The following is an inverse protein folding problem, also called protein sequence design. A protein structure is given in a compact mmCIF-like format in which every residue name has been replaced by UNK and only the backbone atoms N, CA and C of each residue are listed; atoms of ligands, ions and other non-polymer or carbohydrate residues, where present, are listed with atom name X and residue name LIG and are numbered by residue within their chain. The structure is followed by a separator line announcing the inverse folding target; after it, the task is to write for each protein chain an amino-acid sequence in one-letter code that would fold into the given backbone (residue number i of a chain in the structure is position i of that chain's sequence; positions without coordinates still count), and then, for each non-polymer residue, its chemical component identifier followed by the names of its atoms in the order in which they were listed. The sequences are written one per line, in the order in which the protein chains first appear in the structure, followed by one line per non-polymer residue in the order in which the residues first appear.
data_IF_897431582983
#
_entry.id   IF_897431582983
#
_cell.length_a   1.000
_cell.length_b   1.000
_cell.length_c   1.000
_cell.angle_alpha   90.00
_cell.angle_beta   90.00
_cell.angle_gamma   90.00
#
_symmetry.space_group_name_H-M   'P 1'
#
loop_
_entity.id
_entity.type
_entity.pdbx_description
1 polymer ?
#
# COMPACT_ATOMS: atom_id res chain seq x y z
N UNK A 1 72.54 12.43 20.94
CA UNK A 1 71.47 13.70 20.03
C UNK A 1 69.88 12.61 19.84
N UNK A 2 69.14 13.31 20.51
CA UNK A 2 67.30 12.89 20.74
C UNK A 2 67.31 13.42 19.91
N UNK A 3 66.58 12.11 19.01
CA UNK A 3 65.28 12.42 17.81
C UNK A 3 63.88 12.38 18.23
N UNK A 4 63.29 13.41 17.97
CA UNK A 4 61.53 13.99 18.40
C UNK A 4 60.61 12.76 17.41
N UNK A 5 59.87 11.58 17.90
CA UNK A 5 59.13 11.41 17.44
C UNK A 5 58.09 12.17 16.85
N UNK A 6 57.68 12.76 15.84
CA UNK A 6 56.59 13.33 15.26
C UNK A 6 55.56 11.96 15.45
N UNK A 7 54.63 12.28 16.36
CA UNK A 7 52.92 11.57 16.25
C UNK A 7 51.89 12.22 15.14
N UNK A 8 52.31 11.59 14.21
CA UNK A 8 50.64 12.15 13.25
C UNK A 8 49.42 11.75 14.00
N UNK A 9 48.71 12.60 14.40
CA UNK A 9 47.31 11.76 15.09
C UNK A 9 46.33 11.84 13.97
N UNK A 10 46.22 10.56 13.59
CA UNK A 10 44.52 10.12 12.88
C UNK A 10 43.72 11.01 13.23
N UNK A 11 42.93 12.25 13.40
CA UNK A 11 41.40 12.44 13.96
C UNK A 11 40.38 11.74 12.84
N UNK A 12 40.20 10.62 13.25
CA UNK A 12 38.86 9.96 12.34
C UNK A 12 37.53 10.70 13.32
N UNK A 13 36.51 11.44 11.70
CA UNK A 13 35.49 12.13 12.20
C UNK A 13 34.74 11.09 12.05
N UNK A 14 33.93 10.34 12.97
CA UNK A 14 32.97 9.94 13.38
C UNK A 14 31.68 10.77 12.89
N UNK A 15 30.99 10.62 11.93
CA UNK A 15 29.64 11.35 11.30
C UNK A 15 28.27 10.41 11.90
N UNK A 16 28.05 10.80 12.94
CA UNK A 16 26.85 10.79 13.56
C UNK A 16 25.64 10.51 12.52
N UNK A 17 25.31 9.68 12.00
CA UNK A 17 24.00 9.87 10.79
C UNK A 17 23.01 9.46 11.68
N UNK A 18 22.54 10.71 12.88
CA UNK A 18 21.20 10.18 13.42
C UNK A 18 19.78 9.66 12.15
N UNK A 19 19.31 9.02 12.77
CA UNK A 19 18.00 8.47 11.83
C UNK A 19 17.10 9.64 11.82
N UNK A 20 17.06 10.10 10.54
CA UNK A 20 16.14 11.16 10.31
C UNK A 20 14.64 10.62 10.69
N UNK A 21 13.84 11.19 12.10
CA UNK A 21 12.46 10.89 12.50
C UNK A 21 11.54 11.15 11.52
N UNK A 22 10.81 10.37 10.51
CA UNK A 22 10.05 11.11 9.39
C UNK A 22 8.59 11.36 10.25
N UNK A 23 7.76 12.20 10.19
CA UNK A 23 7.04 12.41 10.93
C UNK A 23 5.55 11.39 10.56
N UNK A 24 4.38 11.07 11.15
CA UNK A 24 3.56 10.14 10.68
C UNK A 24 2.65 11.09 9.43
N UNK A 25 2.31 11.03 8.32
CA UNK A 25 2.00 11.69 7.25
C UNK A 25 0.80 10.84 6.60
N UNK A 26 -0.33 12.00 6.44
CA UNK A 26 -1.41 11.18 5.53
C UNK A 26 -1.54 11.52 4.43
N UNK A 27 -1.89 10.85 3.24
CA UNK A 27 -2.20 10.96 2.39
C UNK A 27 -3.22 10.89 1.52
N UNK A 28 -3.31 11.90 0.67
CA UNK A 28 -4.59 11.50 0.15
C UNK A 28 -4.98 11.51 -1.31
N UNK A 29 -5.61 11.01 -2.37
CA UNK A 29 -5.96 11.09 -3.68
C UNK A 29 -7.19 10.09 -3.97
N UNK A 30 -6.68 9.57 -5.64
CA UNK A 30 -7.74 9.12 -6.17
C UNK A 30 -6.70 8.13 -7.02
N UNK A 31 -7.42 7.07 -7.53
CA UNK A 31 -7.52 5.83 -8.87
C UNK A 31 -7.73 6.30 -9.78
N UNK A 32 -7.77 5.70 -10.99
CA UNK A 32 -7.52 6.08 -12.50
C UNK A 32 -8.93 6.23 -12.88
N UNK A 33 -9.85 5.34 -11.91
CA UNK A 33 -11.46 5.27 -12.02
C UNK A 33 -12.21 6.66 -11.14
N UNK A 34 -11.17 7.51 -10.54
CA UNK A 34 -11.65 8.79 -10.04
C UNK A 34 -12.39 8.48 -8.19
N UNK A 35 -11.56 7.49 -8.06
CA UNK A 35 -12.19 6.89 -6.79
C UNK A 35 -11.78 7.09 -5.34
N UNK A 36 -11.48 7.24 -4.39
CA UNK A 36 -10.52 7.73 -3.16
C UNK A 36 -9.83 6.93 -2.58
N UNK A 37 -8.48 7.31 -2.45
CA UNK A 37 -7.65 6.56 -1.60
C UNK A 37 -6.72 7.34 -0.81
N UNK A 38 -6.51 6.99 0.58
CA UNK A 38 -5.70 7.56 1.84
C UNK A 38 -5.18 6.43 1.83
N UNK A 39 -3.39 7.21 2.52
CA UNK A 39 -2.57 5.88 2.95
C UNK A 39 -2.31 6.96 4.49
N UNK A 40 -1.19 6.28 5.39
CA UNK A 40 -0.92 6.79 6.54
C UNK A 40 0.36 6.05 6.99
N UNK A 41 1.10 6.70 6.87
CA UNK A 41 2.82 6.34 7.05
C UNK A 41 2.99 6.16 9.04
N UNK A 42 3.52 5.65 9.71
CA UNK A 42 4.52 6.40 10.91
C UNK A 42 5.05 6.95 11.25
N UNK A 43 5.87 7.41 11.96
CA UNK A 43 7.11 7.82 12.65
C UNK A 43 8.56 7.33 12.09
N UNK A 44 8.20 6.04 11.32
CA UNK A 44 9.32 5.42 10.65
C UNK A 44 9.21 6.20 9.10
N UNK A 45 8.09 6.37 8.58
CA UNK A 45 7.78 6.80 6.94
C UNK A 45 7.08 5.38 6.66
N UNK A 46 7.05 4.33 7.38
CA UNK A 46 6.50 3.10 6.56
C UNK A 46 5.15 3.35 6.69
N UNK A 47 4.07 2.80 5.59
CA UNK A 47 2.86 2.89 5.40
C UNK A 47 2.43 1.85 6.63
N UNK A 48 1.43 2.18 7.38
CA UNK A 48 0.47 1.40 8.71
C UNK A 48 -1.04 1.67 8.40
N UNK A 49 -1.27 2.77 7.17
CA UNK A 49 -2.73 2.20 6.53
C UNK A 49 -2.72 2.22 5.19
N UNK A 50 -3.88 1.83 4.58
CA UNK A 50 -3.88 2.18 3.12
C UNK A 50 -5.08 1.43 2.91
N UNK A 51 -6.04 2.43 2.25
CA UNK A 51 -7.68 2.70 1.67
C UNK A 51 -7.92 2.87 0.66
N UNK A 52 -8.59 1.77 -0.50
CA UNK A 52 -8.87 2.70 -1.18
C UNK A 52 -10.70 2.43 -1.96
N UNK A 53 -11.29 2.66 -2.50
CA UNK A 53 -12.53 2.72 -3.16
C UNK A 53 -12.36 1.83 -4.73
N UNK A 54 -12.95 1.39 -5.12
CA UNK A 54 -12.80 0.67 -5.96
C UNK A 54 -14.20 0.47 -6.92
N UNK A 55 -13.90 0.14 -8.28
CA UNK A 55 -15.33 -0.61 -9.00
C UNK A 55 -14.73 -1.62 -9.51
N UNK A 56 -15.27 -2.69 -9.86
CA UNK A 56 -14.65 -3.86 -10.68
C UNK A 56 -16.20 -4.46 -11.69
N UNK A 57 -16.00 -4.42 -12.78
CA UNK A 57 -16.87 -5.05 -13.67
C UNK A 57 -17.35 -6.69 -13.46
N UNK A 58 -18.38 -7.07 -13.69
CA UNK A 58 -19.16 -7.85 -13.18
C UNK A 58 -19.42 -9.22 -14.59
N UNK A 59 -19.77 -10.31 -14.32
CA UNK A 59 -20.46 -11.02 -15.89
C UNK A 59 -21.31 -10.41 -16.44
N UNK A 60 -22.22 -10.53 -15.82
CA UNK A 60 -23.46 -9.85 -16.28
C UNK A 60 -23.46 -8.35 -16.44
N UNK A 61 -22.43 -7.80 -16.80
CA UNK A 61 -23.04 -6.30 -17.61
C UNK A 61 -22.98 -5.08 -16.15
N UNK A 62 -23.35 -5.24 -14.73
CA UNK A 62 -23.22 -4.64 -14.16
C UNK A 62 -21.56 -4.32 -13.38
N UNK A 63 -21.65 -3.49 -12.56
CA UNK A 63 -20.40 -3.09 -11.63
C UNK A 63 -20.47 -3.35 -10.37
N UNK A 64 -19.34 -4.23 -9.59
CA UNK A 64 -19.63 -4.33 -8.35
C UNK A 64 -18.40 -3.22 -7.58
N UNK A 65 -19.41 -2.05 -6.49
CA UNK A 65 -18.75 -1.22 -6.12
C UNK A 65 -17.65 -2.02 -4.70
N UNK A 66 -16.55 -1.42 -4.48
CA UNK A 66 -16.31 -1.77 -2.91
C UNK A 66 -15.12 -0.99 -2.57
N UNK A 67 -14.79 -1.19 -1.04
CA UNK A 67 -14.03 -0.45 -0.35
C UNK A 67 -13.09 -1.55 0.30
N UNK A 68 -11.68 -1.51 0.28
CA UNK A 68 -10.62 -2.42 0.71
C UNK A 68 -9.41 -1.62 1.67
N UNK A 69 -9.35 -2.25 3.08
CA UNK A 69 -8.37 -1.31 3.83
C UNK A 69 -7.68 -2.24 4.06
N UNK A 70 -6.18 -2.05 4.03
CA UNK A 70 -4.86 -2.56 4.59
C UNK A 70 -4.58 -2.48 5.68
N UNK A 71 -4.19 -3.30 6.68
CA UNK A 71 -2.86 -2.75 7.69
C UNK A 71 -1.81 -3.92 8.09
N UNK A 72 -0.97 -3.12 8.89
CA UNK A 72 0.07 -4.32 8.83
C UNK A 72 -0.50 -5.43 9.99
N UNK A 73 0.69 -6.66 9.63
CA UNK A 73 1.72 -6.89 8.65
C UNK A 73 1.00 -6.63 7.65
N UNK A 74 1.92 -5.46 6.90
CA UNK A 74 2.49 -5.81 4.91
C UNK A 74 3.18 -6.98 4.60
N UNK A 75 2.77 -7.34 3.42
CA UNK A 75 3.66 -8.30 2.94
C UNK A 75 4.98 -8.09 2.90
N UNK A 76 5.02 -7.01 1.80
CA UNK A 76 6.63 -6.26 2.33
C UNK A 76 6.03 -4.37 2.35
N UNK A 77 6.76 -3.70 3.40
CA UNK A 77 6.80 -2.08 3.41
C UNK A 77 8.42 -1.56 3.78
N UNK A 78 8.71 -0.47 3.03
CA UNK A 78 9.74 0.43 3.54
C UNK A 78 9.12 1.62 3.30
N UNK A 79 9.88 2.82 4.10
CA UNK A 79 9.35 4.33 3.39
C UNK A 79 9.05 4.39 2.57
N UNK A 80 9.60 4.19 1.28
CA UNK A 80 9.10 4.60 -0.10
C UNK A 80 8.79 3.05 -0.96
N UNK A 81 8.49 2.12 -0.66
CA UNK A 81 7.66 1.27 -1.37
C UNK A 81 6.90 0.35 -0.40
N UNK A 82 5.81 -0.34 -0.79
CA UNK A 82 4.58 -0.96 0.00
C UNK A 82 4.17 -2.66 -1.38
N UNK A 83 4.06 -3.62 -0.45
CA UNK A 83 3.08 -4.58 -1.11
C UNK A 83 2.13 -5.60 -0.65
N UNK A 84 1.00 -5.47 -0.64
CA UNK A 84 0.03 -6.65 0.11
C UNK A 84 -1.02 -7.22 -1.01
N UNK A 85 -0.80 -8.79 -0.96
CA UNK A 85 -1.79 -9.32 -1.28
C UNK A 85 -2.83 -9.97 0.05
N UNK A 86 -3.87 -10.04 -0.15
CA UNK A 86 -5.16 -10.00 0.53
C UNK A 86 -6.39 -11.17 0.03
N UNK A 87 -6.76 -12.18 0.98
CA UNK A 87 -8.20 -12.32 0.30
C UNK A 87 -9.21 -12.13 1.85
N UNK A 88 -10.05 -11.86 1.91
CA UNK A 88 -11.35 -11.81 2.57
C UNK A 88 -12.51 -12.78 1.97
N UNK A 89 -13.66 -12.66 3.23
CA UNK A 89 -14.85 -13.03 2.60
C UNK A 89 -15.74 -12.39 3.49
N UNK A 90 -16.64 -12.16 2.34
CA UNK A 90 -18.16 -11.39 3.17
C UNK A 90 -19.75 -11.97 3.28
N UNK A 91 -20.24 -11.71 3.53
CA UNK A 91 -21.88 -12.73 3.62
C UNK A 91 -22.94 -11.09 3.45
N UNK A 92 -23.99 -11.29 2.72
CA UNK A 92 -24.98 -10.38 2.17
C UNK A 92 -26.04 -11.38 2.86
N UNK A 93 -27.03 -10.15 3.29
CA UNK A 93 -28.38 -10.41 4.26
C UNK A 93 -29.07 -11.27 3.41
N UNK A 94 -29.01 -11.39 1.92
CA UNK A 94 -29.50 -12.21 0.80
C UNK A 94 -29.21 -13.97 0.64
N UNK A 95 -28.21 -14.13 1.56
CA UNK A 95 -27.46 -15.46 1.22
C UNK A 95 -25.66 -14.93 0.37
N UNK A 96 -25.87 -14.25 -0.10
CA UNK A 96 -24.63 -14.07 -1.16
C UNK A 96 -23.04 -14.34 -0.03
N UNK A 97 -22.40 -15.10 -0.66
CA UNK A 97 -21.00 -15.19 -0.12
C UNK A 97 -20.34 -14.32 -1.20
N UNK A 98 -18.77 -13.78 -0.53
CA UNK A 98 -18.32 -13.12 -1.73
C UNK A 98 -16.83 -13.41 -1.28
N UNK A 99 -16.03 -13.91 -1.83
CA UNK A 99 -14.55 -14.20 -1.96
C UNK A 99 -14.04 -12.86 -2.45
N UNK A 100 -13.34 -11.97 -2.06
CA UNK A 100 -12.67 -10.88 -2.65
C UNK A 100 -11.28 -11.34 -1.99
N UNK A 101 -9.79 -11.21 -2.82
CA UNK A 101 -9.00 -11.03 -3.65
C UNK A 101 -8.02 -10.10 -4.15
N UNK A 102 -7.41 -9.11 -3.11
CA UNK A 102 -7.09 -8.10 -3.75
C UNK A 102 -5.46 -7.77 -3.87
N UNK A 103 -4.97 -7.11 -4.23
CA UNK A 103 -3.27 -7.23 -4.54
C UNK A 103 -3.13 -5.47 -4.43
N UNK A 104 -1.88 -5.19 -4.06
CA UNK A 104 -2.12 -3.05 -3.99
C UNK A 104 -0.54 -3.18 -3.95
N UNK A 105 0.00 -2.58 -4.85
CA UNK A 105 1.98 -1.99 -5.01
C UNK A 105 1.53 -0.34 -4.70
N UNK A 106 2.53 -0.07 -3.99
CA UNK A 106 2.67 1.39 -3.85
C UNK A 106 4.24 2.08 -3.76
N UNK A 107 4.78 2.63 -4.46
CA UNK A 107 6.04 3.23 -4.37
C UNK A 107 5.81 4.72 -4.25
N UNK A 108 7.09 5.11 -3.42
CA UNK A 108 7.08 6.96 -2.61
C UNK A 108 8.08 7.53 -4.17
N UNK A 109 7.84 8.86 -4.41
CA UNK A 109 8.79 9.75 -4.71
C UNK A 109 9.27 10.45 -3.88
N UNK A 110 10.68 9.83 -3.38
CA UNK A 110 10.87 10.71 -2.38
C UNK A 110 10.99 13.00 -2.52
N UNK A 111 11.31 13.32 -4.55
CA UNK A 111 11.58 14.42 -4.22
C UNK A 111 10.10 15.25 -4.53
N UNK A 112 8.99 14.45 -4.98
CA UNK A 112 7.90 15.28 -4.64
C UNK A 112 6.77 14.55 -3.81
N UNK A 113 7.65 13.80 -2.75
CA UNK A 113 6.55 13.29 -1.90
C UNK A 113 5.01 12.98 -2.03
N UNK A 114 5.43 12.03 -3.43
CA UNK A 114 3.70 11.32 -3.86
C UNK A 114 4.07 10.02 -3.69
N UNK A 115 3.25 9.09 -3.58
CA UNK A 115 2.65 7.89 -3.66
C UNK A 115 1.84 7.79 -5.26
N UNK A 116 2.29 6.76 -5.98
CA UNK A 116 1.88 5.95 -7.04
C UNK A 116 1.68 4.42 -6.61
N UNK A 117 0.54 3.27 -7.35
CA UNK A 117 0.68 2.10 -7.69
C UNK A 117 -0.30 1.86 -8.62
N UNK A 118 -0.25 0.59 -7.90
CA UNK A 118 -1.75 -0.19 -8.23
C UNK A 118 -2.52 -1.12 -7.17
N UNK A 119 -3.37 -1.22 -8.08
CA UNK A 119 -4.68 -2.27 -7.07
C UNK A 119 -5.18 -2.92 -8.24
N UNK A 120 -5.75 -4.22 -7.85
CA UNK A 120 -5.83 -5.35 -8.83
C UNK A 120 -7.29 -6.05 -7.74
N UNK A 121 -8.47 -6.70 -7.83
CA UNK A 121 -9.46 -7.07 -7.10
C UNK A 121 -10.00 -8.24 -7.91
N UNK A 122 -10.19 -9.40 -7.34
CA UNK A 122 -10.86 -10.79 -8.59
C UNK A 122 -12.25 -10.81 -6.68
N UNK A 123 -13.31 -10.89 -7.23
CA UNK A 123 -14.65 -11.05 -6.88
C UNK A 123 -15.09 -12.96 -7.22
N UNK A 124 -15.34 -13.27 -6.39
CA UNK A 124 -16.19 -14.61 -6.91
C UNK A 124 -17.53 -14.60 -5.43
N UNK A 125 -18.37 -14.78 -6.23
CA UNK A 125 -19.96 -14.55 -5.70
C UNK A 125 -20.48 -16.02 -6.00
N UNK A 126 -21.11 -16.51 -4.74
CA UNK A 126 -21.55 -17.78 -4.52
C UNK A 126 -22.90 -17.54 -3.20
N UNK A 127 -24.01 -18.47 -4.27
CA UNK A 127 -24.61 -18.78 -3.37
C UNK A 127 -25.54 -19.77 -3.18
N UNK A 128 -25.86 -20.34 -1.94
CA UNK A 128 -26.27 -21.50 -1.56
C UNK A 128 -24.85 -22.43 -2.63
N UNK A 129 -23.73 -22.89 -2.47
CA UNK A 129 -22.63 -23.11 -2.82
C UNK A 129 -22.43 -23.29 -3.83
N UNK A 130 -23.07 -22.39 -4.38
CA UNK A 130 -22.93 -22.23 -6.47
C UNK A 130 -22.17 -20.99 -6.56
N UNK A 131 -21.20 -20.80 -7.64
CA UNK A 131 -21.13 -19.55 -8.33
C UNK A 131 -22.17 -19.22 -9.29
N UNK A 132 -22.28 -18.04 -8.87
CA UNK A 132 -22.75 -17.06 -9.06
C UNK A 132 -22.52 -15.93 -10.02
N UNK A 133 -21.73 -15.56 -9.85
CA UNK A 133 -21.22 -14.17 -10.83
C UNK A 133 -19.59 -14.44 -10.31
N UNK A 134 -18.56 -13.44 -11.39
CA UNK A 134 -17.47 -13.51 -11.03
C UNK A 134 -17.29 -11.80 -11.81
N UNK A 135 -16.42 -11.07 -10.36
CA UNK A 135 -15.99 -9.60 -10.98
C UNK A 135 -14.46 -9.46 -11.22
N UNK A 136 -13.94 -8.68 -11.77
CA UNK A 136 -12.76 -8.43 -12.09
C UNK A 136 -11.87 -7.09 -12.60
N UNK A 137 -10.92 -6.38 -11.14
CA UNK A 137 -10.70 -5.44 -11.72
C UNK A 137 -8.91 -6.01 -11.70
N UNK A 138 -8.33 -6.09 -13.25
CA UNK A 138 -7.63 -6.33 -13.52
C UNK A 138 -6.28 -5.71 -13.19
N UNK A 139 -6.39 -4.20 -13.42
CA UNK A 139 -5.20 -2.88 -12.53
C UNK A 139 -5.82 -1.72 -12.58
N UNK A 140 -5.84 -0.85 -11.95
CA UNK A 140 -6.49 -0.04 -11.58
C UNK A 140 -5.17 0.87 -11.01
N UNK A 141 -4.76 2.06 -11.97
CA UNK A 141 -3.43 3.39 -11.16
C UNK A 141 -4.07 3.62 -10.46
N UNK A 142 -2.94 4.36 -8.88
CA UNK A 142 -3.70 5.19 -7.98
C UNK A 142 -2.31 6.45 -7.53
N UNK A 143 -2.83 7.31 -7.19
CA UNK A 143 -1.85 8.60 -6.60
C UNK A 143 -2.20 8.80 -5.71
N UNK A 144 -1.44 9.45 -4.40
CA UNK A 144 -1.70 10.28 -3.26
C UNK A 144 -0.82 11.10 -3.17
N UNK A 145 -1.01 12.05 -2.18
CA UNK A 145 0.08 12.99 -1.92
C UNK A 145 -0.37 13.98 -0.50
#
# INVERSE_FOLDING_TARGET
MSRPLTALSVGALLLAATPAVADAKNYKGKTSQKRSVSLRTGADGVINKASLRWRAPCGQGYFWHGATGYRPPFDAATPDAFHDEGTYRTRAKNGERSRVTTTLTGQRDPATDRWTGTFAVKVMVSKRGKVIDRCELKRVTWTAK
#
